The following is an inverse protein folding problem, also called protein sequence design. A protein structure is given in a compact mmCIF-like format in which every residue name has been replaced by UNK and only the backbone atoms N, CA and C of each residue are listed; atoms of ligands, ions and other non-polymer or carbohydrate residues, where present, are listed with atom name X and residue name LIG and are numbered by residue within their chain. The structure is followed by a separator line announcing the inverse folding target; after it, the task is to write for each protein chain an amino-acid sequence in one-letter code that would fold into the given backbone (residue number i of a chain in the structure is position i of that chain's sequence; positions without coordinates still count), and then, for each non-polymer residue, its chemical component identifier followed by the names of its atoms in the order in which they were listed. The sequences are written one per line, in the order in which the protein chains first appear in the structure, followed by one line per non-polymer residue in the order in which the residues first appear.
data_IF_174840540206
#
_entry.id   IF_174840540206
#
_cell.length_a   1.000
_cell.length_b   1.000
_cell.length_c   1.000
_cell.angle_alpha   90.00
_cell.angle_beta   90.00
_cell.angle_gamma   90.00
#
_symmetry.space_group_name_H-M   'P 1'
#
loop_
_entity.id
_entity.type
_entity.pdbx_description
1 polymer ?
#
# COMPACT_ATOMS: atom_id res chain seq x y z
N UNK A 1 -56.56 -41.00 5.98
CA UNK A 1 -56.16 -39.64 6.01
C UNK A 1 -54.90 -39.40 6.13
N UNK A 2 -53.75 -39.44 4.99
CA UNK A 2 -53.01 -39.48 4.87
C UNK A 2 -52.45 -37.68 4.08
N UNK A 3 -51.47 -36.53 5.33
CA UNK A 3 -51.11 -35.90 5.01
C UNK A 3 -49.85 -35.55 4.38
N UNK A 4 -49.87 -35.46 2.66
CA UNK A 4 -48.36 -34.19 2.44
C UNK A 4 -48.05 -33.63 2.50
N UNK A 5 -46.65 -34.04 3.10
CA UNK A 5 -45.79 -32.48 3.66
C UNK A 5 -45.02 -32.31 2.41
N UNK A 6 -45.55 -30.58 2.07
CA UNK A 6 -44.97 -30.01 0.79
C UNK A 6 -43.29 -30.09 1.31
N UNK A 7 -42.40 -29.55 -0.01
CA UNK A 7 -40.77 -29.54 0.00
C UNK A 7 -40.50 -28.21 0.28
N UNK A 8 -40.27 -27.57 1.69
CA UNK A 8 -40.11 -26.21 1.68
C UNK A 8 -38.44 -25.93 0.51
N UNK A 9 -38.98 -25.42 -0.60
CA UNK A 9 -38.05 -24.72 -1.56
C UNK A 9 -36.99 -23.85 -0.63
N UNK A 10 -35.86 -23.99 -0.54
CA UNK A 10 -34.88 -22.83 -0.13
C UNK A 10 -34.24 -22.35 -1.24
N UNK A 11 -34.71 -21.40 -1.62
CA UNK A 11 -34.27 -20.59 -3.29
C UNK A 11 -32.97 -20.03 -1.57
N UNK A 12 -31.64 -19.99 -3.09
CA UNK A 12 -30.28 -19.76 -2.60
C UNK A 12 -30.58 -18.57 -2.94
N UNK A 13 -30.50 -17.49 -1.65
CA UNK A 13 -30.50 -16.13 -2.36
C UNK A 13 -29.39 -15.66 -2.66
N UNK A 14 -28.86 -15.68 -4.45
CA UNK A 14 -27.47 -15.64 -4.74
C UNK A 14 -27.55 -13.85 -4.08
N UNK A 15 -26.43 -14.14 -2.96
CA UNK A 15 -26.29 -12.51 -2.55
C UNK A 15 -25.86 -11.53 -3.76
N UNK A 16 -26.29 -10.99 -4.59
CA UNK A 16 -25.88 -9.75 -5.08
C UNK A 16 -24.61 -8.73 -4.95
N UNK A 17 -23.30 -9.25 -5.48
CA UNK A 17 -22.30 -8.24 -5.67
C UNK A 17 -22.61 -7.19 -5.46
N UNK A 18 -22.45 -6.24 -4.53
CA UNK A 18 -22.44 -4.73 -4.42
C UNK A 18 -22.06 -4.09 -5.85
N UNK A 19 -22.64 -3.79 -6.36
CA UNK A 19 -22.61 -2.75 -7.41
C UNK A 19 -21.05 -1.98 -7.54
N UNK A 20 -20.40 -1.74 -6.43
CA UNK A 20 -19.15 -0.33 -5.99
C UNK A 20 -18.43 -1.11 -5.30
N UNK A 21 -17.38 -0.42 -5.30
CA UNK A 21 -16.17 -0.92 -4.45
C UNK A 21 -15.91 0.21 -3.61
N UNK A 22 -16.47 0.76 -2.21
CA UNK A 22 -15.93 1.62 -1.67
C UNK A 22 -14.67 1.65 -1.33
N UNK A 23 -13.48 2.25 -1.94
CA UNK A 23 -11.83 2.60 -1.80
C UNK A 23 -11.75 4.11 -1.19
N UNK A 24 -10.95 3.87 0.38
CA UNK A 24 -10.26 4.81 0.66
C UNK A 24 -8.69 5.05 0.06
N UNK A 25 -8.74 6.14 -0.20
CA UNK A 25 -7.48 6.52 -0.94
C UNK A 25 -6.99 8.34 0.16
N UNK A 26 -5.43 8.27 0.00
CA UNK A 26 -5.12 9.21 0.74
C UNK A 26 -4.15 9.93 0.11
N UNK A 27 -4.69 10.96 0.01
CA UNK A 27 -4.09 12.44 -0.82
C UNK A 27 -2.77 12.48 -1.23
N UNK A 28 -2.02 12.71 -2.62
CA UNK A 28 -0.82 13.29 -2.74
C UNK A 28 0.14 12.20 -2.06
N UNK A 29 0.07 10.79 -2.20
CA UNK A 29 0.88 9.84 -1.40
C UNK A 29 1.32 9.21 -3.39
N UNK A 30 1.79 9.94 -4.06
CA UNK A 30 3.14 9.15 -5.45
C UNK A 30 4.11 8.51 -4.55
N UNK A 31 4.10 6.96 -5.51
CA UNK A 31 3.17 6.96 -6.24
C UNK A 31 1.81 5.88 -6.69
N UNK A 32 1.73 6.01 -5.62
CA UNK A 32 0.03 5.05 -5.62
C UNK A 32 -1.02 5.79 -5.54
N UNK A 33 -1.17 7.37 -4.84
CA UNK A 33 -2.55 8.50 -5.70
C UNK A 33 -1.80 9.61 -5.74
N UNK A 34 -2.38 10.40 -6.83
CA UNK A 34 -2.69 11.58 -7.27
C UNK A 34 -3.45 12.15 -8.05
N UNK A 35 -4.08 13.28 -7.59
CA UNK A 35 -5.27 13.81 -8.22
C UNK A 35 -5.28 14.28 -9.35
N UNK A 36 -5.75 14.40 -10.41
CA UNK A 36 -5.87 15.13 -11.74
C UNK A 36 -7.59 15.63 -11.67
N UNK A 37 -7.44 16.35 -12.86
CA UNK A 37 -8.74 17.00 -13.42
C UNK A 37 -9.70 15.62 -13.63
N UNK A 38 -9.24 14.73 -14.23
CA UNK A 38 -10.41 13.77 -14.06
C UNK A 38 -10.65 12.68 -12.82
N UNK A 39 -10.08 12.94 -12.13
CA UNK A 39 -10.21 11.74 -10.53
C UNK A 39 -8.92 11.63 -10.16
N UNK A 40 -8.58 10.55 -10.15
CA UNK A 40 -7.63 9.91 -9.32
C UNK A 40 -6.50 8.97 -9.75
N UNK A 41 -6.03 8.64 -10.09
CA UNK A 41 -4.04 8.14 -10.82
C UNK A 41 -2.98 7.81 -9.81
N UNK A 42 -2.87 6.09 -9.91
CA UNK A 42 -1.63 6.13 -9.20
C UNK A 42 -1.55 4.34 -9.35
N UNK A 43 -0.32 3.87 -9.08
CA UNK A 43 -0.14 2.90 -8.71
C UNK A 43 -1.66 1.60 -7.62
N UNK A 44 -1.88 2.82 -6.59
CA UNK A 44 -3.09 1.95 -5.93
C UNK A 44 -4.29 2.13 -6.83
N UNK A 45 -4.79 2.99 -7.52
CA UNK A 45 -5.80 3.49 -8.48
C UNK A 45 -5.57 1.98 -9.30
N UNK A 46 -5.07 2.13 -10.46
CA UNK A 46 -4.47 0.69 -11.16
C UNK A 46 -5.42 -0.99 -10.52
N UNK A 47 -4.35 -0.93 -9.23
CA UNK A 47 -4.37 -2.37 -8.01
C UNK A 47 -5.89 -2.56 -7.89
N UNK A 48 -6.83 -1.19 -7.66
CA UNK A 48 -8.00 -1.22 -7.17
C UNK A 48 -8.99 -1.36 -8.21
N UNK A 49 -8.90 -1.37 -9.42
CA UNK A 49 -9.35 -1.36 -10.75
C UNK A 49 -9.08 -2.58 -11.18
N UNK A 50 -8.27 -3.33 -11.07
CA UNK A 50 -7.81 -5.61 -11.05
C UNK A 50 -9.37 -5.85 -10.29
N UNK A 51 -8.99 -4.62 -8.92
CA UNK A 51 -9.55 -5.60 -7.93
C UNK A 51 -11.28 -5.69 -8.47
N UNK A 52 -11.78 -4.31 -8.96
CA UNK A 52 -12.85 -4.01 -9.20
C UNK A 52 -13.37 -5.01 -10.29
N UNK A 53 -12.46 -4.92 -11.23
CA UNK A 53 -13.01 -6.22 -12.11
C UNK A 53 -12.76 -7.52 -11.75
N UNK A 54 -11.53 -8.16 -10.90
CA UNK A 54 -12.15 -9.59 -10.27
C UNK A 54 -13.12 -9.89 -9.34
N UNK A 55 -13.30 -8.65 -8.76
CA UNK A 55 -15.14 -8.77 -7.74
C UNK A 55 -16.23 -8.48 -8.63
N UNK A 56 -16.13 -8.71 -10.03
CA UNK A 56 -17.66 -7.78 -10.57
C UNK A 56 -18.16 -6.94 -10.46
N UNK A 57 -17.48 -5.98 -9.47
CA UNK A 57 -17.77 -4.93 -9.48
C UNK A 57 -18.01 -3.43 -10.85
N UNK A 58 -19.02 -2.26 -10.72
CA UNK A 58 -19.38 -2.12 -11.54
C UNK A 58 -18.33 -0.91 -11.81
N UNK A 59 -18.15 -0.55 -10.52
CA UNK A 59 -17.24 0.68 -10.33
C UNK A 59 -16.47 0.88 -9.27
N UNK A 60 -15.42 1.57 -9.42
CA UNK A 60 -14.91 2.47 -7.49
C UNK A 60 -15.39 3.74 -7.20
N UNK A 61 -15.67 3.87 -6.15
CA UNK A 61 -16.09 4.86 -5.52
C UNK A 61 -14.65 5.48 -4.46
N UNK A 62 -14.10 6.53 -4.70
CA UNK A 62 -13.13 7.16 -3.63
C UNK A 62 -13.71 8.08 -2.71
N UNK A 63 -13.12 7.71 -1.34
CA UNK A 63 -13.53 8.45 -0.08
C UNK A 63 -11.88 8.69 0.32
N UNK A 64 -11.50 10.23 -0.26
CA UNK A 64 -10.31 10.98 0.41
C UNK A 64 -10.05 10.71 2.40
N UNK A 65 -9.07 10.05 2.81
CA UNK A 65 -9.50 10.28 4.06
C UNK A 65 -8.57 11.33 4.69
N UNK A 66 -9.11 12.09 5.26
CA UNK A 66 -7.94 13.39 6.12
C UNK A 66 -6.74 12.96 6.76
N UNK A 67 -6.76 11.61 7.16
CA UNK A 67 -5.55 11.25 8.26
C UNK A 67 -5.54 9.81 7.78
N UNK A 68 -4.07 9.02 7.76
CA UNK A 68 -4.00 7.61 7.83
C UNK A 68 -4.99 6.95 8.97
N UNK A 69 -5.26 7.32 10.03
CA UNK A 69 -5.76 6.72 11.00
C UNK A 69 -7.40 6.38 10.44
N UNK A 70 -7.93 8.00 9.97
CA UNK A 70 -9.12 7.97 9.67
C UNK A 70 -9.56 6.59 8.53
N UNK A 71 -8.78 6.65 7.25
CA UNK A 71 -8.82 6.00 6.48
C UNK A 71 -8.80 4.57 6.61
N UNK A 72 -8.08 4.01 8.28
CA UNK A 72 -8.10 2.81 8.36
C UNK A 72 -9.21 2.64 9.17
N UNK A 73 -9.83 3.31 10.06
CA UNK A 73 -10.95 3.28 10.43
C UNK A 73 -12.14 3.04 9.78
N UNK A 74 -11.53 3.54 8.83
CA UNK A 74 -13.15 3.33 7.96
C UNK A 74 -13.31 2.15 7.38
N UNK A 75 -12.06 1.43 7.60
CA UNK A 75 -11.86 0.06 6.43
C UNK A 75 -12.50 -0.52 7.59
N UNK A 76 -11.74 -0.55 8.98
CA UNK A 76 -12.08 -1.13 10.28
C UNK A 76 -14.13 -1.15 10.54
N UNK A 77 -14.30 -0.18 10.21
CA UNK A 77 -16.03 0.23 10.41
C UNK A 77 -17.07 -0.29 9.27
N UNK A 78 -16.24 -0.66 8.28
CA UNK A 78 -17.41 -0.97 7.22
C UNK A 78 -17.48 0.11 6.46
N UNK A 79 -17.22 1.34 6.74
CA UNK A 79 -17.69 2.97 5.90
C UNK A 79 -17.26 2.07 4.80
N UNK A 80 -15.78 1.96 4.58
CA UNK A 80 -14.99 1.69 3.68
C UNK A 80 -14.54 0.14 2.87
N UNK A 81 -15.05 -0.45 1.81
CA UNK A 81 -14.54 -1.93 1.46
C UNK A 81 -13.05 -2.05 1.63
N UNK A 82 -12.44 -1.16 1.30
CA UNK A 82 -10.99 -1.55 1.22
C UNK A 82 -9.72 -0.04 1.12
N UNK A 83 -8.40 -0.05 1.24
CA UNK A 83 -7.58 0.89 1.15
C UNK A 83 -6.48 0.09 0.82
N UNK A 84 -5.75 0.99 -0.72
CA UNK A 84 -4.48 -0.55 -0.95
C UNK A 84 -3.44 1.06 -0.64
N UNK A 85 -2.28 0.13 -0.64
CA UNK A 85 -1.29 1.45 -0.38
C UNK A 85 -0.67 1.51 0.74
N UNK A 86 -1.15 0.36 1.69
CA UNK A 86 -1.02 0.73 3.13
C UNK A 86 0.08 -0.27 3.89
N UNK A 87 0.94 -0.09 4.30
CA UNK A 87 2.25 -0.50 4.80
C UNK A 87 2.26 -2.13 6.21
N UNK A 88 2.35 -2.84 5.78
CA UNK A 88 1.74 -4.06 6.69
C UNK A 88 2.53 -3.78 8.42
N UNK A 89 1.96 -3.41 9.34
CA UNK A 89 2.16 -3.42 10.86
C UNK A 89 1.48 -4.80 11.54
N UNK A 90 2.40 -5.23 12.79
CA UNK A 90 1.61 -6.10 13.34
C UNK A 90 0.31 -5.49 14.08
N UNK A 91 0.68 -4.42 14.68
CA UNK A 91 -0.91 -3.59 15.54
C UNK A 91 -1.89 -3.77 14.50
N UNK A 92 -1.68 -3.23 13.03
CA UNK A 92 -2.89 -3.26 12.44
C UNK A 92 -3.41 -4.54 11.56
N UNK A 93 -2.77 -5.73 11.62
CA UNK A 93 -2.81 -7.25 11.46
C UNK A 93 -3.98 -7.60 12.58
N UNK A 94 -3.66 -7.17 13.70
CA UNK A 94 -5.08 -7.58 15.19
C UNK A 94 -6.21 -6.83 14.78
N UNK A 95 -6.62 -6.46 13.81
CA UNK A 95 -7.84 -5.32 13.53
C UNK A 95 -8.19 -5.50 11.91
N UNK A 96 -7.36 -5.58 11.04
CA UNK A 96 -7.42 -5.63 9.69
C UNK A 96 -6.70 -7.48 9.15
N UNK A 97 -7.48 -7.55 7.80
CA UNK A 97 -6.64 -8.66 7.23
C UNK A 97 -6.04 -7.46 5.95
N UNK A 98 -5.06 -8.20 5.70
CA UNK A 98 -3.88 -7.53 4.72
C UNK A 98 -3.58 -8.45 3.09
N UNK A 99 -4.05 -8.02 2.46
CA UNK A 99 -3.84 -8.09 1.06
C UNK A 99 -2.30 -8.97 0.57
N UNK A 100 -2.09 -9.83 -0.39
CA UNK A 100 -0.59 -10.09 -1.06
C UNK A 100 -0.13 -8.94 -0.94
N UNK A 101 1.46 -8.57 -0.72
CA UNK A 101 2.00 -7.37 -1.40
C UNK A 101 2.34 -7.20 -2.22
N UNK A 102 1.47 -5.79 -3.07
CA UNK A 102 2.26 -5.95 -4.01
C UNK A 102 3.30 -5.01 -4.76
N UNK A 103 3.93 -4.59 -3.52
CA UNK A 103 4.96 -3.73 -3.55
C UNK A 103 5.64 -4.20 -2.01
N UNK A 104 6.91 -4.02 -2.22
CA UNK A 104 7.63 -3.92 -0.66
C UNK A 104 8.62 -2.25 -0.34
N UNK A 105 8.51 -1.61 0.43
CA UNK A 105 8.92 -1.05 1.10
C UNK A 105 9.55 -0.87 2.31
N UNK A 106 9.88 -0.06 2.84
CA UNK A 106 10.06 0.41 4.36
C UNK A 106 10.65 1.96 4.59
N UNK A 107 11.18 2.25 5.43
CA UNK A 107 11.24 3.73 6.14
C UNK A 107 12.61 4.32 5.80
N UNK A 108 12.28 5.14 5.02
CA UNK A 108 13.69 5.96 4.47
C UNK A 108 13.51 7.61 5.03
N UNK A 109 14.69 8.42 4.74
CA UNK A 109 14.56 9.75 4.85
C UNK A 109 15.09 10.37 3.66
N UNK A 110 14.80 11.59 3.43
CA UNK A 110 14.69 12.59 2.68
C UNK A 110 15.63 13.40 2.92
N UNK A 111 16.68 13.98 2.75
CA UNK A 111 17.80 14.65 2.75
C UNK A 111 18.33 15.90 1.89
N UNK A 112 18.94 16.70 1.83
CA UNK A 112 19.93 17.29 1.16
C UNK A 112 20.89 16.34 -0.01
N UNK A 113 21.35 16.08 -0.92
CA UNK A 113 22.42 15.28 -1.36
C UNK A 113 23.83 15.78 -1.17
N UNK A 114 23.78 17.45 -0.25
CA UNK A 114 24.91 17.39 0.69
C UNK A 114 25.32 17.06 1.78
N UNK A 115 24.35 16.57 2.00
CA UNK A 115 24.33 16.28 3.75
C UNK A 115 25.78 15.54 4.11
N UNK A 116 25.82 15.87 5.52
CA UNK A 116 27.10 14.95 6.27
C UNK A 116 26.38 13.88 6.83
N UNK A 117 24.63 13.83 6.61
CA UNK A 117 23.76 12.60 7.65
C UNK A 117 24.15 11.51 6.80
N UNK A 118 24.05 9.98 7.38
CA UNK A 118 24.40 9.07 6.24
C UNK A 118 23.24 8.06 6.70
N UNK A 119 22.37 8.17 7.59
CA UNK A 119 21.05 7.66 8.11
C UNK A 119 20.98 6.30 9.19
N UNK A 120 22.08 6.78 9.67
CA UNK A 120 22.38 5.85 10.58
C UNK A 120 21.96 6.35 12.28
N UNK A 121 21.38 6.15 13.33
CA UNK A 121 20.91 6.52 14.25
C UNK A 121 21.61 7.25 14.99
N UNK A 122 23.26 7.16 14.99
CA UNK A 122 24.02 8.20 15.46
C UNK A 122 24.42 9.43 14.65
N UNK A 123 24.12 9.10 13.43
CA UNK A 123 24.25 10.75 12.64
C UNK A 123 23.09 11.32 12.74
N UNK A 124 22.06 10.94 13.51
CA UNK A 124 20.48 11.44 12.98
C UNK A 124 20.36 12.39 14.74
N UNK A 125 21.21 11.89 15.43
CA UNK A 125 21.16 12.24 16.94
C UNK A 125 21.06 14.07 16.99
N UNK A 126 19.80 14.57 17.39
CA UNK A 126 19.52 15.69 17.96
C UNK A 126 19.16 16.49 16.45
N UNK A 127 19.16 15.60 15.36
CA UNK A 127 18.21 16.13 14.13
C UNK A 127 16.48 15.84 14.42
N UNK A 128 15.84 17.03 13.56
CA UNK A 128 14.35 17.38 13.64
C UNK A 128 14.18 16.43 12.27
N UNK A 129 12.99 15.17 12.35
CA UNK A 129 12.70 14.76 11.46
C UNK A 129 11.47 14.82 10.94
N UNK A 130 10.50 16.07 10.25
CA UNK A 130 9.23 15.23 9.76
C UNK A 130 8.77 13.85 9.59
N UNK A 131 7.60 14.01 9.85
CA UNK A 131 7.21 12.75 9.73
C UNK A 131 5.70 12.77 9.60
N UNK A 132 4.98 12.06 9.01
CA UNK A 132 2.81 11.77 8.97
C UNK A 132 2.64 11.13 10.12
N UNK A 133 1.83 11.40 11.01
CA UNK A 133 1.39 10.76 12.23
C UNK A 133 0.86 9.87 11.82
N UNK A 134 0.75 8.72 12.84
CA UNK A 134 -0.28 7.28 12.39
C UNK A 134 0.10 6.66 11.19
N UNK A 135 1.14 6.88 10.56
CA UNK A 135 2.48 5.99 9.62
C UNK A 135 3.07 4.88 10.14
N UNK A 136 3.65 3.37 9.07
CA UNK A 136 4.33 2.69 10.02
C UNK A 136 5.41 3.83 10.12
N UNK A 137 6.02 4.21 8.97
CA UNK A 137 7.46 5.08 9.23
C UNK A 137 7.15 6.13 10.44
N UNK A 138 6.43 6.69 11.03
CA UNK A 138 6.65 7.25 12.03
C UNK A 138 7.29 6.71 13.58
N UNK A 139 6.30 5.09 13.38
CA UNK A 139 6.15 4.28 14.25
C UNK A 139 8.01 3.27 14.31
N UNK A 140 8.41 3.26 12.86
CA UNK A 140 9.51 2.79 13.11
C UNK A 140 10.75 4.04 13.43
N UNK A 141 10.89 5.28 13.23
CA UNK A 141 11.29 6.20 13.39
C UNK A 141 11.65 6.51 14.47
N UNK A 142 10.54 6.51 15.06
CA UNK A 142 10.18 6.42 17.11
C UNK A 142 10.96 5.11 17.46
N UNK A 143 11.06 4.07 17.17
CA UNK A 143 11.64 3.36 17.63
C UNK A 143 13.40 3.50 17.47
N UNK A 144 13.86 3.32 16.35
CA UNK A 144 15.21 2.98 15.67
C UNK A 144 15.87 4.33 15.91
N UNK A 145 15.90 5.43 15.78
CA UNK A 145 16.68 6.70 16.03
C UNK A 145 15.31 7.44 17.47
N UNK A 146 15.87 6.67 18.21
CA UNK A 146 14.95 7.69 19.73
C UNK A 146 16.10 8.98 20.82
N UNK A 147 17.29 9.13 19.42
CA UNK A 147 17.70 10.43 19.68
C UNK A 147 17.29 11.72 19.00
N UNK A 148 16.66 11.43 17.56
CA UNK A 148 15.89 13.06 16.98
C UNK A 148 14.94 12.97 17.31
N UNK A 149 14.20 14.30 17.30
CA UNK A 149 13.22 14.75 17.81
C UNK A 149 12.46 14.51 16.03
N UNK A 150 10.97 13.77 16.62
CA UNK A 150 10.38 13.71 15.47
C UNK A 150 9.11 14.69 15.01
N UNK A 151 8.97 15.53 14.25
CA UNK A 151 7.83 16.61 14.35
C UNK A 151 6.85 15.70 13.21
N UNK A 152 5.55 15.47 13.73
CA UNK A 152 4.40 15.13 13.28
C UNK A 152 3.48 16.37 12.32
N UNK A 153 3.25 15.44 11.21
CA UNK A 153 2.50 16.35 10.14
C UNK A 153 0.99 15.42 10.21
N UNK A 154 -0.25 16.07 9.87
CA UNK A 154 -1.32 15.17 9.66
C UNK A 154 -1.42 14.59 8.05
N UNK A 155 -0.97 15.14 7.04
CA UNK A 155 -1.09 14.50 5.84
C UNK A 155 0.12 14.76 5.01
N UNK A 156 0.50 13.82 4.09
CA UNK A 156 1.94 13.51 3.53
C UNK A 156 1.87 14.92 2.56
N UNK A 157 1.16 16.02 2.34
CA UNK A 157 1.05 17.23 2.07
C UNK A 157 1.76 17.90 2.61
N UNK A 158 1.52 18.08 3.60
CA UNK A 158 2.03 19.34 4.37
C UNK A 158 3.57 18.92 5.06
N UNK A 159 4.12 17.49 5.40
CA UNK A 159 4.65 17.30 5.64
C UNK A 159 6.28 17.26 4.27
N UNK A 160 5.79 17.01 3.68
CA UNK A 160 6.46 17.89 2.18
C UNK A 160 6.62 18.89 1.65
N UNK A 161 5.26 20.15 2.12
CA UNK A 161 5.50 21.37 2.44
C UNK A 161 6.60 21.57 3.06
N UNK A 162 6.78 21.48 4.44
CA UNK A 162 7.84 21.79 5.19
C UNK A 162 9.18 21.10 5.18
N UNK A 163 9.41 20.25 4.11
CA UNK A 163 11.01 19.71 3.98
C UNK A 163 10.70 20.91 2.92
N UNK A 164 10.09 21.23 1.75
CA UNK A 164 10.50 21.81 0.74
C UNK A 164 11.01 23.57 1.10
N UNK A 165 9.95 23.92 2.01
CA UNK A 165 9.99 25.24 2.75
C UNK A 165 11.66 25.36 3.60
N UNK A 166 11.53 24.16 4.21
CA UNK A 166 13.02 23.98 4.84
C UNK A 166 12.88 24.16 6.49
N UNK A 167 11.27 23.95 6.27
CA UNK A 167 11.07 23.93 8.41
C UNK A 167 11.33 22.63 9.02
N UNK A 168 11.39 21.82 7.81
CA UNK A 168 12.43 20.56 8.71
C UNK A 168 13.72 20.10 7.52
N UNK A 169 14.34 19.53 8.09
CA UNK A 169 15.83 19.65 7.08
C UNK A 169 16.01 17.87 6.79
N UNK A 170 15.05 17.02 7.28
CA UNK A 170 14.98 15.69 6.72
C UNK A 170 13.26 15.45 7.09
N UNK A 171 13.03 14.28 5.86
CA UNK A 171 11.42 14.32 6.00
C UNK A 171 11.78 12.41 5.93
N UNK A 172 11.17 11.92 6.80
CA UNK A 172 10.69 10.41 7.29
C UNK A 172 9.98 9.96 6.57
N UNK A 173 9.70 8.52 6.12
CA UNK A 173 8.95 8.48 5.35
C UNK A 173 9.06 6.64 4.54
N UNK A 174 7.69 6.77 3.62
CA UNK A 174 8.02 5.21 2.94
C UNK A 174 8.40 5.59 1.75
N UNK A 175 9.94 4.33 1.29
CA UNK A 175 10.60 4.20 0.51
C UNK A 175 9.68 4.93 -0.86
N UNK A 176 8.39 4.64 -1.52
CA UNK A 176 7.86 4.71 -2.54
C UNK A 176 7.89 5.91 -2.65
N UNK A 177 6.87 6.66 -1.31
CA UNK A 177 6.73 7.99 -1.77
C UNK A 177 7.87 8.79 -1.78
N UNK A 178 8.98 8.62 -0.71
CA UNK A 178 10.01 9.44 -0.56
C UNK A 178 11.12 9.75 -1.90
N UNK A 179 11.15 8.18 -2.83
CA UNK A 179 11.50 8.41 -4.22
C UNK A 179 10.69 9.18 -4.97
N UNK A 180 9.61 9.08 -5.49
CA UNK A 180 8.17 9.92 -5.94
C UNK A 180 8.37 11.39 -6.01
N UNK A 181 8.98 11.97 -4.56
CA UNK A 181 9.40 13.17 -4.05
C UNK A 181 11.09 13.52 -3.96
N UNK A 182 11.65 12.79 -4.54
CA UNK A 182 13.14 13.07 -4.58
C UNK A 182 13.53 13.46 -6.03
N UNK A 183 14.98 14.19 -6.07
CA UNK A 183 15.62 14.91 -6.97
C UNK A 183 17.11 14.06 -6.74
N UNK A 184 17.47 13.41 -7.53
CA UNK A 184 18.75 12.81 -7.65
C UNK A 184 20.15 13.91 -7.79
N UNK A 185 19.64 15.32 -8.19
CA UNK A 185 20.56 16.10 -8.28
C UNK A 185 20.88 16.93 -7.05
N UNK A 186 19.69 16.99 -6.33
CA UNK A 186 19.56 17.77 -4.93
C UNK A 186 19.14 17.05 -3.64
N UNK A 187 18.48 15.85 -3.83
CA UNK A 187 18.34 14.93 -2.72
C UNK A 187 19.12 14.02 -2.49
N UNK A 188 18.86 12.89 -1.40
CA UNK A 188 19.43 11.97 -1.46
C UNK A 188 18.50 11.44 -0.25
N UNK A 189 18.34 10.02 -0.40
CA UNK A 189 17.57 8.81 0.40
C UNK A 189 18.56 8.02 1.10
N UNK A 190 18.20 7.87 2.49
CA UNK A 190 18.70 7.61 3.55
C UNK A 190 18.05 6.46 4.24
N UNK A 191 18.41 5.52 4.94
CA UNK A 191 19.85 5.12 4.72
C UNK A 191 19.76 3.97 3.20
N UNK A 192 20.69 3.71 2.70
CA UNK A 192 20.96 2.62 2.06
C UNK A 192 19.58 1.40 1.81
N UNK A 193 19.82 0.98 2.96
CA UNK A 193 18.96 -0.23 3.61
C UNK A 193 17.91 0.69 4.44
N UNK A 194 16.89 0.50 3.79
CA UNK A 194 15.29 0.64 4.86
C UNK A 194 15.28 0.39 5.79
N UNK A 195 15.07 0.92 7.01
CA UNK A 195 14.73 0.59 8.26
C UNK A 195 13.59 -0.28 8.01
N UNK A 196 12.85 -1.28 8.89
CA UNK A 196 11.48 -1.82 9.14
C UNK A 196 10.86 -1.86 7.65
N UNK A 197 11.25 -3.20 7.11
CA UNK A 197 10.96 -3.61 5.45
C UNK A 197 9.20 -4.03 6.14
N UNK A 198 8.90 -3.69 5.17
CA UNK A 198 7.53 -4.58 5.20
C UNK A 198 6.67 -4.42 4.10
N UNK A 199 5.75 -5.30 3.42
CA UNK A 199 4.90 -5.47 2.58
C UNK A 199 3.72 -4.33 2.16
N UNK A 200 3.47 -4.24 1.06
CA UNK A 200 2.78 -2.63 0.71
C UNK A 200 1.35 -3.62 0.69
N UNK A 201 0.61 -3.14 0.83
CA UNK A 201 -0.74 -4.15 0.00
C UNK A 201 -2.25 -3.05 0.31
N UNK A 202 -3.05 -4.64 0.24
CA UNK A 202 -4.28 -3.87 0.97
C UNK A 202 -5.17 -4.50 1.88
N UNK A 203 -5.42 -3.44 2.19
CA UNK A 203 -6.64 -3.69 3.89
C UNK A 203 -7.66 -3.89 3.85
N UNK A 204 -8.52 -4.80 3.93
CA UNK A 204 -10.21 -5.18 4.27
C UNK A 204 -10.46 -5.48 5.62
N UNK A 205 -11.59 -5.56 5.90
CA UNK A 205 -12.43 -5.72 7.39
C UNK A 205 -12.18 -7.20 7.49
N UNK A 206 -11.84 -7.86 8.75
CA UNK A 206 -11.25 -9.00 9.09
C UNK A 206 -12.70 -9.66 8.58
N UNK A 207 -14.15 -9.48 8.53
CA UNK A 207 -15.28 -9.59 8.54
C UNK A 207 -15.35 -10.09 7.10
N UNK A 208 -14.41 -9.53 5.54
CA UNK A 208 -14.69 -9.52 4.32
C UNK A 208 -14.06 -10.62 3.84
N UNK A 209 -13.68 -12.04 4.29
CA UNK A 209 -12.75 -12.94 3.41
C UNK A 209 -12.76 -13.08 2.07
N UNK A 210 -14.20 -12.87 1.57
CA UNK A 210 -14.71 -13.26 0.78
C UNK A 210 -13.89 -12.24 -0.72
N UNK A 211 -13.86 -10.40 -0.41
CA UNK A 211 -13.27 -9.59 -0.96
C UNK A 211 -11.37 -9.54 -0.88
N UNK A 212 -11.14 -10.25 0.09
CA UNK A 212 -9.58 -10.72 0.75
C UNK A 212 -9.26 -10.99 -0.13
N UNK A 213 -9.85 -12.39 -0.53
CA UNK A 213 -9.87 -13.76 -1.52
C UNK A 213 -9.69 -13.15 -2.91
N UNK A 214 -10.71 -11.84 -3.27
CA UNK A 214 -10.81 -11.61 -4.24
C UNK A 214 -9.45 -10.36 -4.92
N UNK A 215 -9.24 -9.41 -3.87
CA UNK A 215 -8.05 -9.21 -3.45
C UNK A 215 -6.27 -9.54 -4.04
N UNK A 216 -6.89 -10.92 -3.17
CA UNK A 216 -5.46 -11.69 -3.19
C UNK A 216 -5.41 -12.16 -4.76
N UNK A 217 -6.14 -12.52 -5.56
CA UNK A 217 -6.35 -13.38 -6.73
C UNK A 217 -5.96 -12.29 -8.08
N UNK A 218 -6.62 -11.00 -7.56
CA UNK A 218 -6.11 -10.00 -8.51
C UNK A 218 -4.76 -9.91 -8.46
N UNK A 219 -4.66 -9.44 -7.46
CA UNK A 219 -2.74 -9.32 -7.12
C UNK A 219 -2.07 -10.17 -7.44
N UNK A 220 -2.40 -11.61 -7.19
CA UNK A 220 -1.73 -12.54 -7.90
C UNK A 220 -1.63 -12.98 -9.80
N UNK A 221 -2.84 -12.93 -10.25
CA UNK A 221 -2.66 -12.93 -11.67
C UNK A 221 -2.31 -11.40 -12.03
N UNK A 222 -2.17 -10.11 -11.69
CA UNK A 222 -1.23 -9.25 -11.89
C UNK A 222 0.41 -9.23 -12.35
N UNK A 223 0.59 -10.05 -10.84
CA UNK A 223 1.82 -10.54 -10.61
C UNK A 223 2.30 -11.85 -11.82
N UNK A 224 1.58 -12.36 -11.62
CA UNK A 224 2.18 -13.62 -12.87
C UNK A 224 1.74 -13.11 -14.35
N UNK A 225 1.12 -12.10 -14.82
CA UNK A 225 1.00 -11.58 -15.63
C UNK A 225 2.44 -10.35 -16.65
N UNK A 226 2.73 -9.97 -15.45
CA UNK A 226 3.73 -9.14 -15.94
C UNK A 226 5.27 -10.10 -15.53
N UNK A 227 5.49 -11.35 -14.90
CA UNK A 227 6.55 -11.97 -14.66
C UNK A 227 6.28 -12.68 -16.61
N UNK A 228 5.22 -13.18 -16.70
CA UNK A 228 4.67 -14.09 -18.00
C UNK A 228 5.42 -12.61 -19.19
N UNK A 229 5.23 -11.82 -19.16
CA UNK A 229 6.02 -10.60 -20.26
C UNK A 229 4.59 -9.67 -20.98
N UNK A 230 3.15 -9.99 -20.07
CA UNK A 230 2.08 -9.47 -20.69
C UNK A 230 2.11 -7.64 -20.46
N UNK A 231 2.31 -7.32 -22.13
CA UNK A 231 2.77 -5.85 -22.53
C UNK A 231 1.93 -4.83 -22.26
N UNK A 232 0.48 -5.16 -21.56
CA UNK A 232 -0.43 -4.41 -20.70
C UNK A 232 -0.12 -4.26 -19.13
N UNK A 233 0.11 -5.25 -18.45
CA UNK A 233 0.17 -5.10 -17.58
C UNK A 233 1.94 -4.82 -16.83
N UNK A 234 2.87 -5.20 -17.70
CA UNK A 234 4.31 -4.21 -17.52
C UNK A 234 4.62 -2.72 -17.95
N UNK A 235 3.51 -2.41 -18.75
CA UNK A 235 3.07 -0.80 -18.73
C UNK A 235 2.61 -0.09 -17.67
N UNK A 236 1.38 -0.80 -17.59
CA UNK A 236 0.77 -0.58 -16.25
C UNK A 236 2.03 -0.76 -15.30
N UNK A 237 2.72 -1.71 -14.20
CA UNK A 237 3.42 -1.33 -12.96
C UNK A 237 4.80 -0.59 -13.58
N UNK A 238 5.24 -0.61 -14.76
CA UNK A 238 6.54 0.09 -15.14
C UNK A 238 6.40 1.83 -14.96
N UNK A 239 5.04 2.14 -15.07
CA UNK A 239 4.34 3.84 -15.32
C UNK A 239 4.58 4.33 -13.78
N UNK A 240 4.13 3.25 -12.52
CA UNK A 240 4.66 3.76 -11.57
C UNK A 240 5.74 3.28 -10.81
N UNK A 241 6.39 2.02 -10.64
CA UNK A 241 6.84 1.96 -9.68
C UNK A 241 8.56 1.04 -10.92
N UNK A 242 8.43 1.11 -12.33
CA UNK A 242 9.44 -0.04 -13.41
C UNK A 242 10.25 1.61 -13.69
N UNK A 243 11.28 0.72 -14.96
CA UNK A 243 12.17 2.25 -15.24
C UNK A 243 11.89 2.84 -15.70
N UNK A 244 12.37 4.62 -15.61
CA UNK A 244 11.66 5.42 -16.23
C UNK A 244 11.06 5.98 -15.20
N UNK A 245 10.31 5.60 -14.28
CA UNK A 245 9.24 5.97 -13.13
C UNK A 245 10.36 6.68 -12.32
N UNK A 246 9.91 7.57 -11.30
CA UNK A 246 10.71 8.25 -10.35
C UNK A 246 10.83 6.97 -8.89
N UNK A 247 10.47 6.12 -9.31
CA UNK A 247 10.94 5.30 -8.42
C UNK A 247 12.11 3.92 -8.95
N UNK A 248 12.40 3.83 -10.36
CA UNK A 248 13.09 3.55 -10.94
C UNK A 248 13.38 1.95 -10.61
N UNK A 249 12.72 1.36 -10.50
CA UNK A 249 12.58 -0.61 -10.46
C UNK A 249 13.32 -1.49 -11.09
N UNK A 250 14.12 -1.70 -11.72
CA UNK A 250 14.44 -2.82 -13.12
C UNK A 250 13.30 -3.61 -12.83
N UNK A 251 13.16 -4.14 -14.38
CA UNK A 251 12.26 -5.02 -14.54
C UNK A 251 12.45 -6.58 -14.08
N UNK A 252 13.79 -6.83 -13.49
CA UNK A 252 14.10 -7.91 -13.13
C UNK A 252 13.97 -7.73 -12.12
N UNK A 253 13.88 -6.94 -11.07
CA UNK A 253 13.56 -6.47 -9.57
C UNK A 253 12.30 -6.56 -9.16
N UNK A 254 11.76 -6.40 -9.80
CA UNK A 254 10.11 -6.18 -10.01
C UNK A 254 10.11 -7.45 -10.13
N UNK A 255 10.73 -8.34 -11.26
CA UNK A 255 10.06 -9.84 -11.56
C UNK A 255 10.44 -10.89 -10.35
N UNK A 256 11.57 -10.68 -9.55
CA UNK A 256 12.33 -11.31 -8.71
C UNK A 256 11.31 -11.25 -7.79
N UNK A 257 11.22 -10.09 -7.34
CA UNK A 257 9.69 -9.78 -5.96
C UNK A 257 8.97 -10.57 -6.12
N UNK A 258 8.30 -10.31 -7.62
CA UNK A 258 6.83 -10.94 -7.33
C UNK A 258 6.91 -12.71 -7.65
N UNK A 259 7.89 -12.85 -8.28
CA UNK A 259 8.12 -14.83 -7.97
C UNK A 259 8.75 -15.03 -6.71
N UNK A 260 8.98 -14.12 -6.12
CA UNK A 260 9.33 -14.67 -4.43
C UNK A 260 7.84 -14.80 -3.52
N UNK A 261 7.01 -13.39 -4.14
CA UNK A 261 5.89 -13.73 -2.90
C UNK A 261 4.80 -14.57 -3.97
N UNK A 262 5.04 -14.95 -5.01
CA UNK A 262 3.61 -15.85 -5.65
C UNK A 262 4.47 -17.53 -4.92
N UNK A 263 6.07 -17.68 -4.96
CA UNK A 263 5.78 -18.81 -4.40
C UNK A 263 6.23 -19.36 -3.04
N UNK A 264 6.82 -18.17 -2.27
CA UNK A 264 6.36 -18.51 -0.60
C UNK A 264 4.69 -18.71 -0.34
N UNK A 265 3.51 -17.60 -1.09
CA UNK A 265 2.13 -17.94 -1.06
C UNK A 265 1.72 -19.28 -1.29
N UNK A 266 2.20 -20.27 -2.51
CA UNK A 266 2.12 -21.38 -2.82
C UNK A 266 2.25 -22.26 -1.98
N UNK A 267 3.74 -22.09 -1.30
CA UNK A 267 3.95 -23.04 -0.68
C UNK A 267 2.98 -23.04 1.25
N UNK A 268 2.83 -21.53 1.59
CA UNK A 268 1.62 -21.93 2.53
C UNK A 268 0.51 -22.36 2.01
N UNK A 269 -0.06 -22.12 0.79
CA UNK A 269 -1.55 -22.63 0.68
C UNK A 269 -1.43 -24.51 0.97
N UNK A 270 0.06 -25.05 0.52
CA UNK A 270 0.22 -26.35 0.20
C UNK A 270 0.81 -26.90 2.05
N UNK A 271 0.85 -26.17 2.83
CA UNK A 271 0.80 -26.24 3.80
C UNK A 271 -0.76 -26.51 4.48
N UNK A 272 -1.37 -25.55 4.69
CA UNK A 272 -2.50 -25.25 5.35
C UNK A 272 -3.66 -26.29 4.71
N UNK A 273 -2.99 -26.25 3.63
CA UNK A 273 -4.00 -27.78 2.56
C UNK A 273 -3.69 -28.42 2.08
N UNK A 274 -3.28 -29.81 2.84
CA UNK A 274 -2.59 -30.63 2.60
C UNK A 274 -3.37 -31.87 1.51
N UNK A 275 -3.97 -31.39 1.12
CA UNK A 275 -5.30 -32.41 0.12
C UNK A 275 -5.87 -31.86 -0.85
N UNK A 276 -5.52 -30.66 -1.15
CA UNK A 276 -6.42 -29.89 -2.98
C UNK A 276 -5.47 -30.53 -3.90
#
# INVERSE_FOLDING_TARGET
MSALAAPLSVSPEASASPLELKAVIFEEVKPLYSKTDAGYEGFGVDVLEQIRMQSGRRRVSYRVASTVKDGIDEVITGKADIACGVAFTWGRSTQLSYSLPFGVGGTRLLTASDTSIDGTPDSLKGQTIGVVRDTASAQVLKSVVPGATLKSFDTPSEALSAYNSGDVPILGGGTLWLAANSSPETTALLPFRPYGRSGIGCIVSQNNGKLLSQTNLAIGQMMQAYMDGDAGTREMVDRWIGPGSSVGLTREGISSLYGLILSITAEISTVVNPGS
#
